data_IF_917526666694
#
_entry.id   IF_917526666694
#
_cell.length_a   1.000
_cell.length_b   1.000
_cell.length_c   1.000
_cell.angle_alpha   90.00
_cell.angle_beta   90.00
_cell.angle_gamma   90.00
#
_symmetry.space_group_name_H-M   'P 1'
#
loop_
_entity.id
_entity.type
_entity.pdbx_description
1 polymer ?
#
# COMPACT_ATOMS: atom_id res chain seq x y z
N UNK A 1 15.63 40.82 1.69
CA UNK A 1 16.08 39.35 2.80
C UNK A 1 17.92 39.53 2.39
N UNK A 2 18.63 39.80 3.57
CA UNK A 2 20.12 39.70 3.05
C UNK A 2 20.37 38.41 2.64
N UNK A 3 21.02 37.99 1.70
CA UNK A 3 21.43 36.13 1.44
C UNK A 3 22.28 35.75 3.00
N UNK A 4 22.58 36.45 3.57
CA UNK A 4 23.45 35.68 5.00
C UNK A 4 22.65 35.39 5.96
N UNK A 5 21.20 36.18 5.60
CA UNK A 5 19.97 35.52 6.70
C UNK A 5 19.44 33.92 6.35
N UNK A 6 19.17 33.68 5.33
CA UNK A 6 18.92 32.74 4.32
C UNK A 6 19.39 31.15 5.34
N UNK A 7 18.37 30.75 5.85
CA UNK A 7 18.68 29.52 6.73
C UNK A 7 19.17 28.27 6.24
N UNK A 8 20.77 28.08 6.71
CA UNK A 8 21.60 26.97 6.05
C UNK A 8 21.04 25.84 6.11
N UNK A 9 20.87 24.63 5.33
CA UNK A 9 20.38 23.30 5.28
C UNK A 9 21.36 22.41 6.81
N UNK A 10 20.63 21.84 7.49
CA UNK A 10 21.13 21.49 8.44
C UNK A 10 22.22 20.25 8.18
N UNK A 11 23.32 20.44 8.71
CA UNK A 11 24.53 19.26 8.56
C UNK A 11 23.99 18.17 8.99
N UNK A 12 23.91 16.91 8.48
CA UNK A 12 23.26 15.20 8.83
C UNK A 12 23.86 14.87 9.05
N UNK A 13 24.64 13.84 9.96
CA UNK A 13 25.60 13.27 10.17
C UNK A 13 24.77 11.57 10.16
N UNK A 14 25.15 11.41 9.11
CA UNK A 14 24.53 10.17 8.56
C UNK A 14 25.24 9.16 9.23
N UNK A 15 24.17 8.31 9.73
CA UNK A 15 24.76 6.72 11.02
C UNK A 15 24.58 5.53 10.07
N UNK A 16 23.32 5.86 8.83
CA UNK A 16 23.84 4.83 7.93
C UNK A 16 22.97 5.06 6.60
N UNK A 17 23.21 4.62 5.34
CA UNK A 17 22.66 4.89 4.16
C UNK A 17 22.87 3.81 3.59
N UNK A 18 21.74 3.95 2.37
CA UNK A 18 21.35 3.58 1.12
C UNK A 18 21.42 3.93 0.07
N UNK A 19 21.83 2.98 -1.32
CA UNK A 19 21.55 3.32 -2.20
C UNK A 19 20.91 2.56 -3.22
N UNK A 20 19.38 3.00 -4.03
CA UNK A 20 18.63 2.75 -4.99
C UNK A 20 18.14 3.67 -6.46
N UNK A 21 18.00 3.54 -7.28
CA UNK A 21 17.79 4.24 -8.33
C UNK A 21 16.41 4.65 -8.22
N UNK A 22 16.55 6.04 -8.68
CA UNK A 22 15.58 7.06 -8.57
C UNK A 22 13.93 6.69 -9.13
N UNK A 23 13.91 5.68 -10.42
CA UNK A 23 12.48 4.89 -10.75
C UNK A 23 12.27 3.92 -10.12
N UNK A 24 13.22 2.85 -9.88
CA UNK A 24 12.20 2.31 -8.10
C UNK A 24 12.01 2.43 -7.37
N UNK A 25 12.29 3.54 -6.51
CA UNK A 25 12.13 4.21 -5.60
C UNK A 25 10.78 5.33 -5.43
N UNK A 26 10.55 5.99 -6.82
CA UNK A 26 9.74 6.11 -6.70
C UNK A 26 8.28 5.45 -7.14
N UNK A 27 8.44 4.27 -7.68
CA UNK A 27 7.48 3.20 -7.90
C UNK A 27 6.86 2.68 -6.48
N UNK A 28 7.96 2.20 -5.94
CA UNK A 28 8.02 1.97 -4.62
C UNK A 28 6.83 2.72 -3.69
N UNK A 29 7.10 4.33 -3.57
CA UNK A 29 6.34 5.21 -2.59
C UNK A 29 5.30 5.03 -2.81
N UNK A 30 4.96 5.34 -4.76
CA UNK A 30 3.95 5.73 -5.16
C UNK A 30 2.87 4.37 -5.08
N UNK A 31 3.36 3.47 -5.15
CA UNK A 31 2.52 1.90 -4.86
C UNK A 31 1.90 1.26 -3.59
N UNK A 32 2.84 2.57 -2.48
CA UNK A 32 2.45 2.10 -0.78
C UNK A 32 1.81 3.29 -0.27
N UNK A 33 2.23 4.49 -1.05
CA UNK A 33 1.59 5.72 -0.36
C UNK A 33 0.08 5.77 -0.09
N UNK A 34 -0.68 5.26 -0.70
CA UNK A 34 -2.20 5.32 -0.79
C UNK A 34 -2.96 4.30 1.07
N UNK A 35 -1.76 3.73 1.42
CA UNK A 35 -2.21 3.22 2.66
C UNK A 35 -1.60 3.47 4.03
N UNK A 36 -1.46 4.85 3.77
CA UNK A 36 -0.88 5.73 5.09
C UNK A 36 -1.82 6.37 5.90
N UNK A 37 -1.65 6.28 6.70
CA UNK A 37 -3.52 6.92 7.76
C UNK A 37 -3.46 8.21 7.63
N UNK A 38 -4.25 8.79 7.42
CA UNK A 38 -4.98 10.64 7.42
C UNK A 38 -5.06 10.84 9.26
N UNK A 39 -5.25 10.11 10.10
CA UNK A 39 -5.61 10.22 11.30
C UNK A 39 -4.54 10.34 11.69
N UNK A 40 -4.05 11.42 12.99
CA UNK A 40 -2.69 11.79 13.61
C UNK A 40 -3.03 11.33 14.81
N UNK A 41 -3.84 10.22 15.29
CA UNK A 41 -3.80 9.82 16.60
C UNK A 41 -3.04 8.54 17.01
N UNK A 42 -2.85 7.85 15.71
CA UNK A 42 -1.33 7.01 15.30
C UNK A 42 -0.72 7.71 13.97
N UNK A 43 0.87 8.64 14.75
CA UNK A 43 1.11 8.96 14.03
C UNK A 43 2.51 8.42 13.62
N UNK A 44 2.91 6.92 13.78
CA UNK A 44 3.54 6.34 12.84
C UNK A 44 3.07 5.86 11.74
N UNK A 45 1.68 5.55 11.26
CA UNK A 45 1.14 5.31 10.42
C UNK A 45 0.65 6.58 9.65
N UNK A 46 0.98 7.55 9.99
CA UNK A 46 1.08 8.41 8.96
C UNK A 46 2.22 8.68 7.78
N UNK A 47 3.23 7.61 7.91
CA UNK A 47 4.42 7.69 7.30
C UNK A 47 4.36 5.96 6.94
N UNK A 48 5.37 5.86 5.99
CA UNK A 48 6.05 5.11 5.28
C UNK A 48 7.38 4.36 6.05
N UNK A 49 7.05 3.04 6.50
CA UNK A 49 8.69 2.49 6.86
C UNK A 49 9.07 2.21 5.58
N UNK A 50 10.37 2.34 5.35
CA UNK A 50 11.72 2.08 4.55
C UNK A 50 12.41 1.15 5.18
N UNK A 51 12.66 -0.14 5.02
CA UNK A 51 13.52 -1.14 5.40
C UNK A 51 14.40 -1.73 4.69
N UNK A 52 15.73 -1.87 4.71
CA UNK A 52 16.47 -3.13 4.02
C UNK A 52 16.61 -4.53 5.29
N UNK A 53 16.07 -5.69 4.77
CA UNK A 53 16.06 -6.39 5.88
C UNK A 53 16.70 -7.84 4.36
N UNK A 54 17.61 -8.34 5.17
CA UNK A 54 17.96 -9.65 4.03
C UNK A 54 18.70 -9.55 2.82
N UNK A 55 19.16 -8.14 2.31
CA UNK A 55 19.15 -7.42 1.32
C UNK A 55 17.83 -7.09 0.24
N UNK A 56 16.75 -7.34 0.79
CA UNK A 56 15.82 -6.80 0.28
C UNK A 56 15.11 -5.16 0.62
N UNK A 57 14.81 -4.36 0.41
CA UNK A 57 14.44 -3.20 0.42
C UNK A 57 12.61 -3.44 0.41
N UNK A 58 12.38 -2.76 1.58
CA UNK A 58 10.86 -2.98 1.69
C UNK A 58 10.26 -1.60 2.08
N UNK A 59 9.27 -1.05 1.39
CA UNK A 59 8.78 0.23 1.61
C UNK A 59 7.11 -0.51 1.95
N UNK A 60 6.69 -0.05 3.31
CA UNK A 60 4.90 -0.22 3.94
C UNK A 60 4.41 1.20 4.39
N UNK A 61 3.15 1.07 4.02
CA UNK A 61 2.34 2.28 4.67
C UNK A 61 1.40 0.82 5.32
N UNK A 62 0.42 1.27 6.11
CA UNK A 62 -0.85 0.78 7.31
C UNK A 62 -1.67 2.02 7.56
N UNK A 63 -2.57 1.84 7.29
CA UNK A 63 -3.85 2.78 7.99
C UNK A 63 -4.42 2.20 9.23
N UNK A 64 -4.50 0.52 9.39
CA UNK A 64 -5.49 0.06 10.42
C UNK A 64 -6.42 -0.75 9.86
N UNK A 65 -6.36 -0.20 8.31
CA UNK A 65 -7.65 -1.16 7.64
C UNK A 65 -7.19 -2.31 6.53
N UNK A 66 -6.20 -1.58 6.06
CA UNK A 66 -5.19 -1.98 4.71
C UNK A 66 -3.70 -1.50 5.29
N UNK A 67 -2.81 -2.63 4.50
CA UNK A 67 -1.76 -3.00 4.64
C UNK A 67 -0.95 -2.65 3.05
N UNK A 68 -0.09 -1.81 2.36
CA UNK A 68 0.81 -2.15 1.49
C UNK A 68 2.34 -1.96 1.62
N UNK A 69 2.93 -3.47 0.84
CA UNK A 69 3.97 -3.76 0.94
C UNK A 69 4.71 -3.72 -0.55
N UNK A 70 5.59 -3.42 -0.85
CA UNK A 70 6.28 -3.02 -1.92
C UNK A 70 7.83 -3.83 -1.66
N UNK A 71 8.30 -4.39 -2.31
CA UNK A 71 9.68 -5.20 -2.17
C UNK A 71 10.35 -5.00 -3.58
N UNK A 72 11.64 -4.23 -3.40
CA UNK A 72 13.00 -4.65 -4.04
C UNK A 72 13.96 -5.45 -3.87
N UNK A 73 15.20 -5.40 -4.51
CA UNK A 73 16.02 -6.34 -4.34
C UNK A 73 17.71 -5.44 -4.00
N UNK A 74 18.22 -5.58 -3.18
CA UNK A 74 19.67 -4.66 -3.33
C UNK A 74 20.47 -5.52 -3.69
N UNK A 75 21.49 -4.57 -3.76
CA UNK A 75 23.53 -5.42 -3.93
C UNK A 75 23.23 -5.69 -2.58
N UNK A 76 24.43 -7.10 -2.97
CA UNK A 76 24.60 -7.43 -1.78
C UNK A 76 25.67 -6.98 -0.48
N UNK A 77 25.28 -7.11 0.58
CA UNK A 77 26.31 -6.42 1.38
C UNK A 77 25.98 -5.01 1.98
N UNK A 78 24.68 -4.74 1.70
CA UNK A 78 23.84 -3.56 2.73
C UNK A 78 23.59 -3.58 3.74
N UNK A 79 23.86 -2.65 4.53
CA UNK A 79 23.38 -2.91 6.13
C UNK A 79 22.03 -2.24 6.04
N UNK A 80 21.68 -3.23 7.39
CA UNK A 80 20.63 -3.17 7.77
C UNK A 80 20.11 -1.57 7.93
N UNK A 81 18.93 -0.85 7.49
CA UNK A 81 18.43 0.33 7.24
C UNK A 81 16.83 -0.02 7.57
N UNK A 82 16.46 1.07 8.78
CA UNK A 82 15.07 1.68 8.89
C UNK A 82 14.67 2.70 9.10
N UNK A 83 14.04 3.11 8.53
CA UNK A 83 13.29 4.75 8.67
C UNK A 83 11.80 4.64 8.78
N UNK A 84 11.17 5.46 9.50
CA UNK A 84 9.42 6.17 9.48
C UNK A 84 9.56 7.22 8.83
N UNK A 85 9.50 7.38 7.33
CA UNK A 85 9.60 8.73 6.50
C UNK A 85 8.12 9.34 6.73
N UNK A 86 7.48 10.47 6.79
CA UNK A 86 5.75 11.27 7.19
C UNK A 86 5.72 10.98 5.62
N UNK A 87 4.44 10.37 5.36
CA UNK A 87 3.89 10.60 4.37
C UNK A 87 3.61 11.69 3.14
N UNK A 88 3.39 13.20 4.21
CA UNK A 88 3.74 14.28 3.43
C UNK A 88 4.89 14.49 2.39
N UNK A 89 5.95 13.69 3.03
CA UNK A 89 7.47 14.57 2.74
C UNK A 89 7.56 13.28 1.79
N UNK A 90 7.46 12.25 1.50
CA UNK A 90 7.36 11.72 0.50
C UNK A 90 6.89 11.54 -0.55
N UNK A 91 5.58 12.04 -0.17
CA UNK A 91 4.88 12.74 -2.04
C UNK A 91 5.60 14.21 -2.16
N UNK A 92 6.22 14.66 -1.44
CA UNK A 92 6.92 16.09 -1.99
C UNK A 92 8.34 15.02 -2.74
N UNK A 93 8.90 14.15 -2.01
CA UNK A 93 10.14 13.45 -2.25
C UNK A 93 10.06 12.67 -4.15
N UNK A 94 8.76 12.36 -4.39
CA UNK A 94 8.65 11.63 -5.27
C UNK A 94 8.45 12.57 -6.58
N UNK A 95 7.83 13.92 -6.04
CA UNK A 95 7.18 15.16 -7.47
C UNK A 95 9.34 15.33 -8.01
N UNK A 96 9.99 15.00 -7.44
CA UNK A 96 11.75 15.39 -7.41
C UNK A 96 12.18 14.15 -7.98
N UNK A 97 11.35 13.37 -7.80
CA UNK A 97 12.31 11.54 -8.55
C UNK A 97 11.98 11.55 -10.22
N UNK A 98 12.91 11.35 -11.18
CA UNK A 98 12.71 11.04 -12.07
C UNK A 98 12.41 9.12 -12.32
N UNK A 99 12.01 8.91 -13.83
CA UNK A 99 11.78 7.78 -13.64
C UNK A 99 12.98 7.39 -15.11
N UNK A 100 14.08 6.75 -14.02
CA UNK A 100 15.67 6.75 -14.78
C UNK A 100 16.38 5.55 -13.55
N UNK A 101 17.34 5.59 -14.16
CA UNK A 101 18.23 4.31 -13.26
C UNK A 101 18.81 4.88 -12.23
N UNK A 102 19.17 6.56 -12.92
CA UNK A 102 20.23 7.57 -11.68
C UNK A 102 20.18 6.87 -10.49
N UNK A 103 20.85 6.75 -9.61
CA UNK A 103 21.00 6.49 -8.47
C UNK A 103 20.78 7.55 -7.09
N UNK A 104 19.95 7.27 -6.31
CA UNK A 104 19.70 8.52 -5.07
C UNK A 104 20.69 7.85 -3.97
N UNK A 105 21.04 8.32 -3.28
CA UNK A 105 21.45 8.09 -1.69
C UNK A 105 20.47 8.49 -0.58
N UNK A 106 19.46 7.36 0.18
CA UNK A 106 18.78 7.76 1.20
C UNK A 106 20.22 7.52 2.69
N UNK A 107 20.08 8.53 3.22
CA UNK A 107 21.04 8.42 4.59
C UNK A 107 19.98 9.01 5.12
N UNK A 108 20.57 8.46 6.59
CA UNK A 108 19.48 8.54 8.31
C UNK A 108 20.59 9.15 9.16
N UNK A 109 20.33 9.93 10.26
CA UNK A 109 20.39 10.08 11.17
C UNK A 109 19.40 9.63 12.53
N UNK A 110 19.43 9.62 13.77
CA UNK A 110 18.72 9.39 14.97
C UNK A 110 17.79 10.16 14.16
N UNK A 111 17.29 10.96 14.22
CA UNK A 111 15.86 11.23 14.02
C UNK A 111 15.29 12.59 12.91
N UNK A 112 16.31 12.24 11.41
CA UNK A 112 16.11 12.92 10.57
C UNK A 112 16.46 12.02 9.02
N UNK A 113 15.89 12.21 8.01
CA UNK A 113 16.21 11.32 6.56
C UNK A 113 16.50 12.62 5.49
N UNK A 114 17.84 12.19 5.16
CA UNK A 114 18.80 12.71 3.81
C UNK A 114 18.47 12.02 2.36
N UNK A 115 18.04 12.60 1.61
CA UNK A 115 17.58 12.18 0.50
C UNK A 115 18.36 13.21 -0.42
N UNK A 116 19.59 12.56 -1.07
CA UNK A 116 20.37 12.99 -1.98
C UNK A 116 20.36 12.70 -3.31
N UNK A 117 19.99 13.53 -4.23
CA UNK A 117 19.90 13.70 -5.33
C UNK A 117 21.03 14.23 -6.23
N UNK A 118 21.65 14.08 -7.61
CA UNK A 118 22.59 15.09 -7.80
C UNK A 118 22.49 16.28 -7.82
N UNK A 119 21.40 16.60 -7.95
CA UNK A 119 21.19 18.32 -7.70
C UNK A 119 20.07 19.16 -6.70
N UNK A 120 20.06 18.01 -5.90
CA UNK A 120 19.23 17.89 -4.86
C UNK A 120 19.07 17.23 -3.61
N UNK A 121 18.91 17.77 -2.59
CA UNK A 121 19.27 17.66 -0.95
C UNK A 121 17.84 17.64 -0.38
N UNK A 122 17.08 16.96 0.30
CA UNK A 122 15.89 17.08 0.94
C UNK A 122 16.03 16.34 2.17
N UNK A 123 15.99 17.29 3.23
CA UNK A 123 15.57 16.76 4.65
C UNK A 123 14.44 16.88 5.10
N UNK A 124 14.16 15.71 6.00
CA UNK A 124 12.92 15.24 6.79
C UNK A 124 13.37 14.57 8.19
N UNK A 125 12.38 15.23 8.80
CA UNK A 125 12.14 14.45 10.48
C UNK A 125 11.35 13.04 9.94
N UNK A 126 12.22 12.27 10.73
CA UNK A 126 11.42 10.51 11.06
C UNK A 126 10.28 10.69 11.80
N UNK A 127 9.35 10.07 11.79
CA UNK A 127 8.76 9.33 13.00
C UNK A 127 9.05 8.77 13.49
N UNK A 128 9.06 9.22 15.09
CA UNK A 128 9.80 8.15 16.48
C UNK A 128 8.75 7.42 16.78
N UNK A 129 9.48 6.21 17.24
CA UNK A 129 8.40 4.83 17.74
C UNK A 129 9.07 3.41 16.84
N UNK A 130 8.53 2.67 17.09
CA UNK A 130 8.38 1.02 16.35
C UNK A 130 6.97 0.64 15.38
N UNK A 131 7.53 0.91 14.45
CA UNK A 131 6.26 0.48 13.04
C UNK A 131 5.96 -1.21 13.69
N UNK A 132 4.95 -1.46 13.26
CA UNK A 132 4.11 -2.37 13.36
C UNK A 132 4.86 -3.69 12.68
N UNK A 133 5.14 -4.96 13.30
CA UNK A 133 5.60 -5.96 12.75
C UNK A 133 4.80 -6.24 11.45
N UNK A 134 4.66 -5.90 10.43
CA UNK A 134 3.44 -6.16 9.11
C UNK A 134 3.67 -7.50 8.51
N UNK A 135 5.02 -8.59 9.18
CA UNK A 135 4.66 -9.71 8.51
C UNK A 135 4.38 -10.41 9.41
N UNK A 136 3.89 -10.08 10.97
CA UNK A 136 2.96 -11.18 11.94
C UNK A 136 1.36 -10.79 11.28
N UNK A 137 1.16 -9.76 10.80
CA UNK A 137 -0.42 -9.67 10.65
C UNK A 137 -0.70 -10.37 9.37
N UNK A 138 0.29 -10.09 8.15
CA UNK A 138 -0.38 -11.09 6.42
C UNK A 138 -0.21 -12.44 6.69
N UNK A 139 -1.71 -12.68 6.71
CA UNK A 139 -2.43 -14.22 6.65
C UNK A 139 -1.29 -14.92 5.64
N UNK A 140 -0.93 -15.88 6.51
CA UNK A 140 -0.28 -17.51 5.83
C UNK A 140 -1.19 -18.17 5.08
N UNK A 141 -2.41 -18.33 5.71
CA UNK A 141 -3.30 -19.77 5.83
C UNK A 141 -4.19 -18.86 4.48
N UNK A 142 -4.13 -19.71 3.51
CA UNK A 142 -5.73 -19.85 2.34
C UNK A 142 -6.42 -20.90 1.84
N UNK A 143 -7.84 -20.43 2.35
CA UNK A 143 -8.15 -21.83 2.09
C UNK A 143 -8.90 -21.39 0.18
N UNK A 144 -9.41 -20.07 0.34
CA UNK A 144 -9.76 -19.61 -1.44
C UNK A 144 -8.73 -19.27 -1.93
N UNK A 145 -8.41 -19.38 -3.19
CA UNK A 145 -7.24 -18.36 -4.00
C UNK A 145 -8.29 -18.26 -5.27
N UNK A 146 -8.26 -17.08 -5.72
CA UNK A 146 -8.85 -16.83 -7.00
C UNK A 146 -7.68 -15.93 -8.00
N UNK A 147 -7.41 -16.37 -9.54
CA UNK A 147 -6.51 -15.28 -10.42
C UNK A 147 -7.88 -14.59 -11.01
N UNK A 148 -7.71 -13.91 -11.05
CA UNK A 148 -8.42 -12.72 -11.35
C UNK A 148 -7.75 -11.74 -12.77
N UNK A 149 -8.40 -10.94 -13.83
CA UNK A 149 -7.84 -10.03 -15.04
C UNK A 149 -8.29 -8.62 -13.55
N UNK A 150 -7.10 -7.85 -13.47
CA UNK A 150 -6.68 -6.83 -12.17
C UNK A 150 -8.11 -5.70 -12.85
N UNK A 151 -8.07 -5.58 -14.20
CA UNK A 151 -9.04 -4.26 -14.88
C UNK A 151 -10.32 -5.11 -14.58
N UNK A 152 -10.39 -6.11 -15.05
CA UNK A 152 -12.00 -6.62 -14.87
C UNK A 152 -12.61 -6.53 -13.35
N UNK A 153 -11.61 -7.20 -12.49
CA UNK A 153 -11.98 -6.59 -11.03
C UNK A 153 -12.50 -5.42 -10.62
N UNK A 154 -11.38 -4.44 -10.91
CA UNK A 154 -11.54 -3.22 -10.64
C UNK A 154 -12.33 -2.29 -11.28
N UNK A 155 -12.86 -2.62 -12.43
CA UNK A 155 -14.11 -2.20 -12.73
C UNK A 155 -15.90 -2.74 -12.76
N UNK A 156 -15.53 -3.97 -12.05
CA UNK A 156 -16.99 -4.23 -11.44
C UNK A 156 -16.80 -3.88 -10.35
N UNK A 157 -15.43 -3.87 -9.54
CA UNK A 157 -15.89 -2.86 -7.53
C UNK A 157 -16.34 -1.30 -8.21
N UNK A 158 -15.68 -0.80 -9.19
CA UNK A 158 -15.82 0.37 -9.13
C UNK A 158 -17.07 1.36 -9.86
N UNK A 159 -18.21 0.04 -10.35
CA UNK A 159 -19.91 0.40 -10.85
C UNK A 159 -20.24 -0.43 -9.55
N UNK A 160 -19.87 -1.17 -8.51
CA UNK A 160 -20.52 -1.72 -7.31
C UNK A 160 -20.35 -0.50 -6.20
N UNK A 161 -19.97 -0.02 -6.40
CA UNK A 161 -18.75 1.53 -5.34
C UNK A 161 -19.94 2.53 -5.78
N UNK A 162 -20.84 2.91 -6.84
CA UNK A 162 -21.57 3.60 -6.83
C UNK A 162 -22.22 3.74 -5.74
N UNK A 163 -23.30 2.79 -5.45
CA UNK A 163 -24.53 2.48 -4.86
C UNK A 163 -23.53 2.20 -3.71
N UNK A 164 -22.38 2.24 -3.18
CA UNK A 164 -21.68 2.35 -1.89
C UNK A 164 -21.96 3.55 -0.80
N UNK A 165 -22.52 4.91 -1.42
CA UNK A 165 -22.19 5.81 -1.02
C UNK A 165 -23.98 5.92 -0.29
N UNK A 166 -23.43 6.47 0.80
CA UNK A 166 -24.82 6.91 1.69
C UNK A 166 -25.43 8.61 0.97
N UNK A 167 -26.89 8.58 1.14
CA UNK A 167 -27.11 10.11 0.62
C UNK A 167 -26.76 10.92 1.71
N UNK A 168 -26.28 10.92 2.89
CA UNK A 168 -25.45 11.79 3.84
C UNK A 168 -24.34 11.77 4.53
N UNK A 169 -23.40 12.52 4.65
CA UNK A 169 -21.95 12.56 4.69
C UNK A 169 -21.64 11.71 6.20
N UNK A 170 -22.90 11.52 7.09
CA UNK A 170 -23.22 11.02 8.69
C UNK A 170 -23.16 9.44 8.66
N UNK A 171 -23.67 8.97 7.31
CA UNK A 171 -24.25 7.88 7.41
C UNK A 171 -23.08 6.87 7.26
N UNK A 172 -22.66 5.96 7.61
CA UNK A 172 -21.72 4.81 7.12
C UNK A 172 -22.06 4.10 5.45
N UNK A 173 -20.79 3.84 4.15
CA UNK A 173 -21.09 3.58 3.86
C UNK A 173 -21.11 2.21 3.90
N UNK A 174 -21.57 1.78 2.63
CA UNK A 174 -22.15 0.69 2.44
C UNK A 174 -21.43 0.08 1.59
N UNK A 175 -20.91 -1.67 2.61
CA UNK A 175 -19.88 -2.29 2.10
C UNK A 175 -20.10 -3.21 0.50
N UNK A 176 -19.29 -3.46 -0.25
CA UNK A 176 -19.42 -4.23 -1.66
C UNK A 176 -19.34 -5.84 -0.76
N UNK A 177 -19.84 -6.62 -1.04
CA UNK A 177 -20.36 -8.19 -1.26
C UNK A 177 -19.17 -8.94 -2.30
N UNK A 178 -18.55 -9.82 -2.09
CA UNK A 178 -17.71 -10.53 -2.96
C UNK A 178 -18.37 -11.91 -2.91
N UNK A 179 -18.64 -12.49 -3.62
CA UNK A 179 -18.72 -13.97 -3.47
C UNK A 179 -18.29 -14.81 -4.53
N UNK A 180 -17.30 -15.47 -3.76
CA UNK A 180 -16.75 -16.31 -4.94
C UNK A 180 -17.01 -18.04 -4.97
N UNK A 181 -17.42 -18.32 -5.92
CA UNK A 181 -17.21 -19.49 -6.75
C UNK A 181 -16.63 -20.06 -7.58
N UNK A 182 -16.84 -21.65 -7.83
CA UNK A 182 -16.78 -22.56 -8.91
C UNK A 182 -16.38 -21.26 -10.51
N UNK A 183 -15.04 -20.51 -10.50
CA UNK A 183 -14.86 -19.95 -12.03
C UNK A 183 -15.86 -18.43 -12.19
N UNK A 184 -16.31 -18.19 -11.13
CA UNK A 184 -16.73 -16.79 -11.07
C UNK A 184 -16.78 -15.82 -9.47
N UNK A 185 -16.70 -14.91 -9.66
CA UNK A 185 -16.80 -13.68 -8.63
C UNK A 185 -17.99 -12.69 -8.44
N UNK A 186 -19.02 -12.82 -7.85
CA UNK A 186 -20.23 -11.72 -7.79
C UNK A 186 -19.58 -10.79 -7.25
N UNK A 187 -19.92 -9.45 -7.47
CA UNK A 187 -19.44 -8.40 -6.82
C UNK A 187 -21.21 -7.75 -6.69
N UNK A 188 -21.01 -7.66 -5.29
CA UNK A 188 -22.70 -6.77 -5.27
C UNK A 188 -22.90 -5.46 -4.41
N UNK A 189 -23.38 -4.79 -4.21
CA UNK A 189 -23.65 -3.82 -3.18
C UNK A 189 -25.08 -3.17 -3.59
N UNK A 190 -25.73 -3.40 -1.84
CA UNK A 190 -27.40 -3.33 -2.16
C UNK A 190 -27.86 -1.52 -1.12
N UNK A 191 -28.04 -0.69 -1.61
CA UNK A 191 -27.98 0.37 -0.69
C UNK A 191 -29.69 0.84 -0.59
N UNK A 192 -30.08 1.74 -0.24
CA UNK A 192 -31.26 2.85 -0.33
C UNK A 192 -31.41 3.32 -1.90
N UNK A 193 -30.40 3.66 -2.06
CA UNK A 193 -30.37 4.18 -4.08
C UNK A 193 -30.32 3.28 -4.75
N UNK A 194 -30.28 2.17 -4.75
CA UNK A 194 -30.48 0.90 -5.30
C UNK A 194 -29.40 -0.48 -5.23
N UNK A 195 -29.08 -1.23 -6.24
CA UNK A 195 -28.43 -2.50 -5.87
C UNK A 195 -27.57 -2.61 -7.41
N UNK A 196 -26.38 -2.88 -7.29
CA UNK A 196 -25.20 -3.43 -8.41
C UNK A 196 -25.67 -4.97 -8.29
N UNK A 197 -24.68 -5.86 -9.21
CA UNK A 197 -24.44 -7.05 -9.02
C UNK A 197 -23.65 -7.25 -10.49
N UNK A 198 -22.60 -7.26 -10.64
CA UNK A 198 -21.17 -7.61 -11.18
C UNK A 198 -20.62 -9.16 -11.24
N UNK A 199 -20.20 -9.49 -12.34
CA UNK A 199 -20.03 -10.81 -12.23
C UNK A 199 -18.69 -11.42 -13.26
N UNK A 200 -17.44 -11.12 -12.30
CA UNK A 200 -16.31 -11.42 -12.95
C UNK A 200 -15.64 -12.82 -13.09
N UNK A 201 -15.56 -13.24 -14.56
CA UNK A 201 -14.33 -14.57 -14.52
C UNK A 201 -12.91 -14.73 -13.84
N UNK A 202 -13.21 -15.84 -13.12
CA UNK A 202 -11.80 -16.22 -12.17
C UNK A 202 -11.45 -17.26 -12.81
N UNK A 203 -10.00 -17.89 -12.23
CA UNK A 203 -9.89 -19.44 -11.86
C UNK A 203 -9.93 -19.12 -10.31
N UNK A 204 -10.70 -20.36 -10.15
CA UNK A 204 -11.04 -20.01 -8.01
C UNK A 204 -9.87 -22.07 -7.89
N UNK A 205 -9.36 -21.51 -6.45
CA UNK A 205 -8.94 -22.74 -5.75
C UNK A 205 -9.49 -22.75 -4.55
N UNK A 206 -10.11 -23.68 -4.08
CA UNK A 206 -10.47 -24.21 -2.67
C UNK A 206 -12.10 -23.74 -2.65
N UNK A 207 -12.65 -23.21 -1.20
CA UNK A 207 -13.98 -23.13 -0.96
C UNK A 207 -14.81 -21.62 -1.50
N UNK A 208 -16.36 -21.93 -1.49
CA UNK A 208 -16.88 -20.87 -1.54
C UNK A 208 -16.72 -20.12 -0.64
N UNK A 209 -16.99 -18.30 -0.77
CA UNK A 209 -16.92 -17.50 0.17
C UNK A 209 -17.33 -16.54 0.16
N UNK A 210 -18.59 -15.59 0.96
CA UNK A 210 -18.88 -14.74 1.20
C UNK A 210 -18.12 -13.88 2.15
N UNK A 211 -17.92 -12.82 1.75
CA UNK A 211 -16.70 -11.64 2.56
C UNK A 211 -17.18 -9.67 1.90
N UNK A 212 -17.30 -9.86 2.64
CA UNK A 212 -17.45 -7.96 3.08
C UNK A 212 -16.10 -7.05 2.93
N UNK A 213 -16.54 -5.57 1.67
CA UNK A 213 -15.00 -4.72 2.30
C UNK A 213 -15.70 -3.31 1.58
N UNK A 214 -15.00 -2.26 2.39
CA UNK A 214 -15.00 -1.27 1.45
C UNK A 214 -14.40 -1.28 0.52
N UNK A 215 -15.18 -0.35 -0.06
CA UNK A 215 -14.79 -1.08 -2.23
C UNK A 215 -13.46 0.13 -2.38
N UNK A 216 -13.58 1.29 -1.75
CA UNK A 216 -12.34 2.25 -1.99
C UNK A 216 -11.15 1.42 -1.65
N UNK A 217 -10.64 0.71 -0.42
CA UNK A 217 -9.46 -0.04 -0.21
C UNK A 217 -9.07 -0.95 -1.56
N UNK A 218 -9.88 -1.66 -1.62
CA UNK A 218 -9.71 -2.05 -2.68
C UNK A 218 -8.99 -1.82 -3.95
N UNK A 219 -9.96 -1.00 -4.61
CA UNK A 219 -9.69 0.06 -5.91
C UNK A 219 -8.35 0.58 -5.50
N UNK A 220 -8.24 1.12 -4.48
CA UNK A 220 -6.63 2.05 -4.08
C UNK A 220 -5.61 0.81 -4.64
N UNK A 221 -5.78 -0.06 -4.10
CA UNK A 221 -4.84 -1.21 -3.95
C UNK A 221 -4.70 -1.82 -5.45
N UNK A 222 -5.67 -2.33 -6.14
CA UNK A 222 -5.62 -2.38 -7.79
C UNK A 222 -5.42 -1.37 -8.91
N UNK A 223 -5.37 -0.04 -8.07
CA UNK A 223 -5.34 0.99 -8.80
C UNK A 223 -3.29 1.23 -8.85
N UNK A 224 -3.00 0.69 -7.81
CA UNK A 224 -0.97 0.57 -7.44
C UNK A 224 -0.97 -0.49 -8.42
N UNK A 225 -1.62 -1.28 -8.73
CA UNK A 225 -1.26 -2.38 -9.60
C UNK A 225 -0.65 -2.15 -11.22
N UNK A 226 0.46 -2.54 -11.51
CA UNK A 226 0.29 -2.91 -13.04
C UNK A 226 0.05 -4.27 -14.05
N UNK A 227 0.22 -5.27 -12.96
CA UNK A 227 0.48 -6.58 -13.31
C UNK A 227 -1.12 -6.81 -13.89
N UNK A 228 -1.49 -7.60 -15.19
CA UNK A 228 -2.80 -7.32 -15.86
C UNK A 228 -3.70 -8.19 -15.02
N UNK A 229 -2.99 -9.66 -14.20
CA UNK A 229 -3.48 -10.51 -13.30
C UNK A 229 -2.70 -10.37 -12.32
N UNK A 230 -4.29 -10.93 -10.98
CA UNK A 230 -3.64 -10.64 -9.70
C UNK A 230 -3.95 -12.23 -8.87
N UNK A 231 -3.59 -12.54 -7.85
CA UNK A 231 -4.01 -13.03 -7.14
C UNK A 231 -4.73 -12.78 -5.85
N UNK A 232 -6.08 -13.02 -5.36
CA UNK A 232 -6.71 -12.52 -4.49
C UNK A 232 -6.67 -14.00 -3.40
N UNK A 233 -5.92 -13.98 -2.21
CA UNK A 233 -6.07 -15.07 -0.83
C UNK A 233 -7.05 -14.68 -0.03
N UNK A 234 -8.03 -15.49 0.44
CA UNK A 234 -8.85 -15.30 1.34
C UNK A 234 -8.72 -16.67 2.22
N UNK A 235 -8.75 -16.35 3.57
CA UNK A 235 -8.89 -17.39 5.08
C UNK A 235 -10.12 -17.57 5.20
N UNK A 236 -10.51 -16.43 5.47
CA UNK A 236 -12.21 -17.05 5.85
C UNK A 236 -12.97 -15.30 5.58
N UNK A 237 -14.27 -15.11 5.79
CA UNK A 237 -15.25 -14.24 5.52
C UNK A 237 -14.75 -13.57 6.59
N UNK A 238 -13.91 -13.67 7.58
CA UNK A 238 -13.51 -12.38 8.57
C UNK A 238 -11.93 -12.49 9.00
N UNK A 239 -11.28 -13.31 8.04
CA UNK A 239 -10.17 -12.58 7.47
C UNK A 239 -9.50 -11.65 6.45
N UNK A 240 -8.56 -11.00 6.64
CA UNK A 240 -8.17 -10.07 5.86
C UNK A 240 -8.14 -10.54 4.02
N UNK A 241 -8.42 -9.94 3.29
CA UNK A 241 -8.05 -10.49 1.53
C UNK A 241 -6.74 -10.19 1.61
N UNK A 242 -5.87 -10.78 0.65
CA UNK A 242 -4.25 -10.76 0.20
C UNK A 242 -4.33 -10.89 -1.34
N UNK A 243 -3.61 -9.38 -1.39
CA UNK A 243 -3.70 -9.49 -3.06
C UNK A 243 -2.21 -9.36 -3.07
N UNK A 244 -1.29 -10.60 -4.39
CA UNK A 244 -0.38 -10.99 -4.89
C UNK A 244 -0.14 -10.58 -6.40
N UNK A 245 1.36 -10.71 -6.72
CA UNK A 245 1.55 -11.43 -7.98
C UNK A 245 1.10 -12.56 -8.31
N UNK A 246 0.97 -12.54 -9.82
CA UNK A 246 0.94 -14.21 -10.17
C UNK A 246 2.38 -14.59 -10.34
N UNK A 247 3.23 -13.42 -10.60
CA UNK A 247 4.47 -14.43 -10.57
C UNK A 247 5.52 -13.21 -9.45
N UNK A 248 5.91 -13.91 -8.86
CA UNK A 248 7.29 -13.34 -7.71
C UNK A 248 6.84 -12.74 -6.70
N UNK A 249 6.95 -12.02 -5.89
CA UNK A 249 6.65 -11.51 -4.95
C UNK A 249 6.88 -9.63 -4.73
N UNK A 250 6.93 -9.07 -5.37
CA UNK A 250 7.35 -7.62 -5.85
C UNK A 250 6.22 -6.84 -5.12
N UNK A 251 5.30 -6.94 -4.65
CA UNK A 251 4.21 -6.28 -3.57
C UNK A 251 3.12 -8.00 -3.00
N UNK A 252 2.33 -7.10 -2.01
CA UNK A 252 1.75 -7.71 -0.88
C UNK A 252 0.56 -6.80 -0.63
N UNK A 253 -0.52 -6.56 -0.83
CA UNK A 253 -1.54 -5.41 -0.34
C UNK A 253 -2.61 -6.30 0.11
N UNK A 254 -2.69 -5.66 1.49
CA UNK A 254 -3.46 -6.51 2.46
C UNK A 254 -4.89 -5.84 2.77
N UNK A 255 -5.98 -5.77 2.60
CA UNK A 255 -7.49 -5.18 3.19
C UNK A 255 -7.90 -5.87 4.02
N UNK A 256 -8.65 -5.60 5.33
CA UNK A 256 -9.56 -6.14 6.15
C UNK A 256 -10.97 -6.02 5.91
N UNK A 257 -11.63 -7.24 5.88
CA UNK A 257 -13.26 -7.18 5.66
C UNK A 257 -14.01 -6.05 6.32
N UNK A 258 -15.00 -6.56 6.22
CA UNK A 258 -16.23 -5.80 6.79
C UNK A 258 -17.23 -6.43 7.22
N UNK A 259 -17.56 -6.70 9.15
CA UNK A 259 -18.88 -7.61 8.98
C UNK A 259 -20.63 -7.31 7.97
N UNK A 260 -20.33 -8.06 7.67
CA UNK A 260 -21.13 -8.00 6.83
C UNK A 260 -22.35 -8.14 8.12
N UNK A 261 -23.96 -7.58 7.86
CA UNK A 261 -24.92 -7.89 8.97
C UNK A 261 -25.78 -8.98 7.75
N UNK A 262 -26.29 -10.00 8.66
CA UNK A 262 -27.11 -10.32 8.89
C UNK A 262 -28.80 -10.13 8.56
#
# INVERSE_FOLDING_TARGET
MNADEFPTLPNIDVEKNITISQGALKEMIKKTIFAVSVEENRPIFTGCLIEVVNEELNVVAVDGFRLALRKARMASGVNSFSAIVPGKYLNEIVKNLQDIDEVIEIGTSKNQALFELRDCKIVTRLLEGDFLNYNSVIPNEKKTRIKVSKQALQSAIERAAIFSISASEKEKKYPIKIFVSLGSAIISCTSQIGDAKEEVLVETTGEELEIGFNPKYLVDALKAIEDDEVYLDFGSNISPCVIRPVIGDKFTYMVLPVRLKE
#
